data_IF_471833341549
#
_entry.id   IF_471833341549
#
_cell.length_a   1.000
_cell.length_b   1.000
_cell.length_c   1.000
_cell.angle_alpha   90.00
_cell.angle_beta   90.00
_cell.angle_gamma   90.00
#
_symmetry.space_group_name_H-M   'P 1'
#
loop_
_entity.id
_entity.type
_entity.pdbx_description
1 polymer ?
#
# COMPACT_ATOMS: atom_id res chain seq x y z
N UNK A 1 28.45 -15.70 -9.44
CA UNK A 1 27.82 -16.47 -8.75
C UNK A 1 27.03 -15.11 -8.20
N UNK A 2 25.61 -14.96 -8.22
CA UNK A 2 25.10 -14.64 -7.31
C UNK A 2 23.59 -14.88 -7.24
N UNK A 3 23.24 -16.17 -7.43
CA UNK A 3 21.71 -17.07 -7.03
C UNK A 3 21.43 -17.49 -5.81
N UNK A 4 22.38 -17.24 -4.84
CA UNK A 4 21.85 -17.40 -3.24
C UNK A 4 21.40 -16.19 -2.48
N UNK A 5 22.18 -15.04 -2.99
CA UNK A 5 21.34 -13.64 -2.29
C UNK A 5 20.07 -13.40 -2.67
N UNK A 6 19.81 -13.95 -3.82
CA UNK A 6 18.36 -13.44 -4.63
C UNK A 6 17.21 -14.33 -3.83
N UNK A 7 17.81 -15.41 -3.31
CA UNK A 7 16.73 -16.47 -2.56
C UNK A 7 16.16 -16.14 -1.28
N UNK A 8 17.69 -15.62 -0.65
CA UNK A 8 17.30 -15.21 1.02
C UNK A 8 16.60 -13.62 1.17
N UNK A 9 16.74 -12.85 0.00
CA UNK A 9 16.04 -11.31 -0.25
C UNK A 9 14.67 -11.64 -0.35
N UNK A 10 14.56 -12.52 -1.70
CA UNK A 10 13.22 -12.71 -1.57
C UNK A 10 12.44 -12.88 -0.58
N UNK A 11 12.53 -14.04 -0.08
CA UNK A 11 12.27 -14.70 1.50
C UNK A 11 11.95 -13.30 2.48
N UNK A 12 12.72 -12.88 3.01
CA UNK A 12 12.37 -11.31 3.64
C UNK A 12 11.84 -10.18 3.46
N UNK A 13 11.57 -10.18 2.03
CA UNK A 13 10.59 -8.78 1.58
C UNK A 13 9.28 -9.75 1.22
N UNK A 14 9.13 -10.89 1.09
CA UNK A 14 7.68 -12.02 1.29
C UNK A 14 6.49 -11.60 2.48
N UNK A 15 7.32 -10.20 3.35
CA UNK A 15 6.84 -10.71 5.08
C UNK A 15 6.73 -8.76 4.96
N UNK A 16 6.68 -8.30 3.83
CA UNK A 16 6.27 -7.16 3.45
C UNK A 16 4.76 -6.70 3.10
N UNK A 17 4.16 -5.46 3.74
CA UNK A 17 3.14 -5.21 3.67
C UNK A 17 2.69 -5.72 2.04
N UNK A 18 1.20 -5.29 1.29
CA UNK A 18 0.89 -5.57 0.06
C UNK A 18 0.87 -4.53 -0.75
N UNK A 19 1.49 -2.94 -0.10
CA UNK A 19 2.01 -1.81 -0.98
C UNK A 19 3.70 -1.68 -0.86
N UNK A 20 4.16 -2.15 -0.43
CA UNK A 20 5.58 -2.43 -0.67
C UNK A 20 6.07 -3.26 -1.48
N UNK A 21 5.27 -4.71 -1.72
CA UNK A 21 5.55 -5.23 -2.69
C UNK A 21 4.78 -4.67 -3.97
N UNK A 22 4.39 -4.24 -3.87
CA UNK A 22 4.14 -3.48 -5.26
C UNK A 22 4.41 -2.66 -5.39
N UNK A 23 5.47 -1.45 -5.04
CA UNK A 23 6.47 -0.54 -5.09
C UNK A 23 7.76 -1.23 -4.94
N UNK A 24 8.04 -2.53 -4.67
CA UNK A 24 9.09 -2.93 -5.19
C UNK A 24 9.24 -3.46 -6.78
N UNK A 25 8.11 -4.00 -6.90
CA UNK A 25 7.98 -4.62 -8.54
C UNK A 25 8.07 -3.36 -9.44
N UNK A 26 7.52 -2.08 -8.90
CA UNK A 26 7.23 -0.97 -9.63
C UNK A 26 8.52 -0.43 -9.96
N UNK A 27 9.40 -0.79 -8.64
CA UNK A 27 10.91 0.51 -8.84
C UNK A 27 11.80 -0.77 -9.46
N UNK A 28 11.48 -1.98 -9.42
CA UNK A 28 12.51 -3.23 -10.31
C UNK A 28 12.28 -3.04 -11.68
N UNK A 29 11.02 -2.83 -12.25
CA UNK A 29 10.72 -2.62 -13.49
C UNK A 29 10.94 -1.24 -14.04
N UNK A 30 10.57 -0.50 -13.49
CA UNK A 30 10.61 0.90 -14.12
C UNK A 30 11.61 2.32 -13.25
N UNK A 31 12.21 1.48 -12.38
CA UNK A 31 13.67 2.52 -11.78
C UNK A 31 14.33 2.08 -11.72
N UNK A 32 15.31 1.21 -12.07
CA UNK A 32 16.17 0.17 -11.77
C UNK A 32 17.75 0.61 -11.25
N UNK A 33 17.87 2.30 -11.46
CA UNK A 33 18.58 2.59 -10.96
C UNK A 33 18.57 2.92 -9.12
N UNK A 34 17.27 3.51 -8.60
CA UNK A 34 16.98 3.69 -7.59
C UNK A 34 16.92 2.47 -6.58
N UNK A 35 16.46 1.25 -7.32
CA UNK A 35 16.91 -0.23 -6.74
C UNK A 35 18.16 -0.56 -6.80
N UNK A 36 19.48 -0.45 -7.48
CA UNK A 36 20.19 -0.16 -7.24
C UNK A 36 21.20 1.09 -6.27
N UNK A 37 20.99 1.70 -6.15
CA UNK A 37 20.93 2.48 -4.89
C UNK A 37 20.65 2.45 -3.84
N UNK A 38 19.58 1.89 -3.93
CA UNK A 38 19.00 1.55 -2.38
C UNK A 38 19.56 0.02 -1.88
N UNK A 39 19.72 -0.81 -2.50
CA UNK A 39 20.71 -2.01 -2.56
C UNK A 39 21.75 -1.57 -2.20
N UNK A 40 22.81 -1.19 -2.97
CA UNK A 40 24.24 -0.18 -2.53
C UNK A 40 24.08 0.74 -0.84
N UNK A 41 23.30 1.36 -0.90
CA UNK A 41 23.07 1.85 0.72
C UNK A 41 22.47 0.68 1.99
N UNK A 42 21.65 -0.50 1.31
CA UNK A 42 21.31 -1.29 2.63
C UNK A 42 19.95 -0.96 2.91
N UNK A 43 19.46 0.08 2.35
CA UNK A 43 18.17 0.75 2.62
C UNK A 43 16.98 0.69 1.92
N UNK A 44 17.11 -0.82 1.33
CA UNK A 44 15.86 -1.27 0.38
C UNK A 44 14.54 -1.37 1.33
N UNK A 45 15.00 -1.82 2.94
CA UNK A 45 14.04 -2.68 3.58
C UNK A 45 13.32 -1.31 4.44
N UNK A 46 14.43 -0.57 4.99
CA UNK A 46 13.39 0.39 5.48
C UNK A 46 13.05 1.32 4.71
N UNK A 47 12.85 1.27 3.66
CA UNK A 47 12.53 2.44 2.66
C UNK A 47 11.01 1.74 2.34
N UNK A 48 10.69 0.60 1.95
CA UNK A 48 9.68 -0.47 1.97
C UNK A 48 9.07 -0.17 2.69
N UNK A 49 9.43 -0.26 4.72
CA UNK A 49 8.78 -0.39 5.70
C UNK A 49 7.73 1.18 5.42
N UNK A 50 9.00 2.18 5.60
CA UNK A 50 8.20 3.37 5.72
C UNK A 50 7.35 3.90 4.56
N UNK A 51 7.57 3.40 3.29
CA UNK A 51 6.88 3.31 2.09
C UNK A 51 5.21 2.72 2.85
N UNK A 52 4.97 1.17 2.59
CA UNK A 52 4.03 0.74 3.05
C UNK A 52 3.31 1.52 4.33
N UNK A 53 4.15 1.90 5.58
CA UNK A 53 3.38 2.55 6.50
C UNK A 53 2.49 3.91 6.16
N UNK A 54 3.15 4.90 4.79
CA UNK A 54 2.92 6.31 4.64
C UNK A 54 1.42 5.97 3.75
N UNK A 55 1.47 4.71 2.72
CA UNK A 55 0.48 4.20 1.80
C UNK A 55 -0.73 4.40 3.19
N UNK A 56 -0.32 3.22 3.78
CA UNK A 56 -1.74 2.93 4.71
C UNK A 56 -2.15 4.11 5.69
N UNK A 57 -1.28 4.93 6.24
CA UNK A 57 -1.62 6.02 6.73
C UNK A 57 -2.79 7.05 5.72
N UNK A 58 -2.25 7.29 4.50
CA UNK A 58 -3.01 8.33 3.47
C UNK A 58 -4.32 7.27 3.87
N UNK A 59 -3.78 6.16 3.10
CA UNK A 59 -5.32 5.52 3.15
C UNK A 59 -6.70 5.27 3.91
N UNK A 60 -5.89 5.15 5.56
CA UNK A 60 -7.05 5.50 6.64
C UNK A 60 -7.91 6.92 6.53
N UNK A 61 -6.87 7.79 5.95
CA UNK A 61 -6.95 9.38 5.97
C UNK A 61 -8.04 9.63 4.62
N UNK A 62 -8.00 8.66 3.43
CA UNK A 62 -9.05 9.11 2.57
C UNK A 62 -10.01 8.63 2.99
N UNK A 63 -10.30 7.23 3.52
CA UNK A 63 -11.61 6.49 4.20
C UNK A 63 -12.15 7.11 5.06
N UNK A 64 -11.72 7.77 5.78
CA UNK A 64 -12.49 8.95 6.73
C UNK A 64 -12.75 9.62 6.16
N UNK A 65 -12.57 10.87 5.31
CA UNK A 65 -12.86 11.51 4.30
C UNK A 65 -13.60 11.38 3.73
N UNK A 66 -13.92 10.18 3.28
CA UNK A 66 -14.75 9.68 2.31
C UNK A 66 -16.02 9.41 2.61
N UNK A 67 -15.63 8.67 4.32
CA UNK A 67 -16.85 8.05 4.84
C UNK A 67 -17.77 9.19 5.63
N UNK A 68 -17.01 10.30 5.67
CA UNK A 68 -17.56 11.97 6.49
C UNK A 68 -18.62 12.76 5.10
N UNK A 69 -17.91 12.37 3.83
CA UNK A 69 -18.35 12.91 3.12
C UNK A 69 -19.70 12.23 2.72
N UNK A 70 -19.64 11.24 2.78
CA UNK A 70 -20.74 10.04 2.19
C UNK A 70 -22.00 10.14 3.18
N UNK A 71 -21.77 10.56 4.67
CA UNK A 71 -22.28 10.48 5.79
C UNK A 71 -22.88 8.92 6.39
N UNK A 72 -21.97 8.40 5.67
CA UNK A 72 -21.92 6.86 6.70
C UNK A 72 -21.60 7.01 8.01
N UNK A 73 -22.77 6.83 8.96
CA UNK A 73 -22.61 6.87 9.71
C UNK A 73 -22.66 5.37 10.97
N UNK A 74 -22.32 5.32 12.36
CA UNK A 74 -22.58 4.13 13.13
C UNK A 74 -24.26 3.89 13.33
N UNK A 75 -25.15 4.59 13.21
CA UNK A 75 -26.68 4.48 13.07
C UNK A 75 -26.32 3.55 11.70
N UNK A 76 -26.29 4.14 10.47
CA UNK A 76 -26.55 3.18 9.06
C UNK A 76 -26.02 1.86 9.68
N UNK A 77 -24.55 1.51 10.36
CA UNK A 77 -24.48 0.07 10.43
C UNK A 77 -25.18 -0.78 11.68
N UNK A 78 -26.33 0.21 12.65
CA UNK A 78 -27.13 -0.40 12.79
C UNK A 78 -28.27 -0.71 12.46
N UNK A 79 -28.95 0.26 11.34
CA UNK A 79 -29.98 -0.21 11.17
C UNK A 79 -29.87 -0.75 9.41
N UNK A 80 -28.83 -1.12 8.91
CA UNK A 80 -28.44 -1.91 8.04
C UNK A 80 -26.70 -2.04 7.50
N UNK A 81 -26.72 -3.11 8.73
CA UNK A 81 -25.20 -3.70 8.40
C UNK A 81 -24.42 -3.83 6.87
N UNK A 82 -25.77 -4.83 6.11
CA UNK A 82 -25.13 -4.97 4.82
C UNK A 82 -24.69 -4.09 4.27
N UNK A 83 -25.94 -2.73 4.03
CA UNK A 83 -25.48 -1.91 3.58
C UNK A 83 -24.05 -1.07 3.81
N UNK A 84 -24.05 -0.97 5.01
CA UNK A 84 -22.83 -0.34 5.84
C UNK A 84 -21.94 -0.93 5.02
N UNK A 85 -21.62 -2.20 5.46
CA UNK A 85 -20.21 -2.92 4.84
C UNK A 85 -19.83 -2.87 2.98
N UNK A 86 -21.44 -2.63 2.14
CA UNK A 86 -21.25 -2.12 0.93
C UNK A 86 -20.75 -1.18 1.09
N UNK A 87 -20.99 0.10 1.29
CA UNK A 87 -20.73 1.12 1.29
C UNK A 87 -18.94 1.56 1.97
N UNK A 88 -18.44 0.94 2.60
CA UNK A 88 -17.40 1.03 3.17
C UNK A 88 -16.68 0.05 2.37
N UNK A 89 -16.62 -0.56 1.94
CA UNK A 89 -16.04 -1.70 1.05
C UNK A 89 -16.15 -0.58 -0.54
N UNK A 90 -16.73 0.03 -0.56
CA UNK A 90 -16.95 1.02 -2.17
C UNK A 90 -15.98 2.04 -1.85
N UNK A 91 -15.83 2.61 -1.03
CA UNK A 91 -14.72 3.66 -0.09
C UNK A 91 -13.26 3.11 0.09
N UNK A 92 -13.44 1.97 0.65
CA UNK A 92 -11.94 1.05 0.36
C UNK A 92 -11.27 0.99 -0.98
N UNK A 93 -12.52 0.66 -1.82
CA UNK A 93 -11.90 0.25 -3.49
C UNK A 93 -11.28 1.84 -3.98
N UNK A 94 -12.13 2.66 -3.82
CA UNK A 94 -11.46 4.08 -3.99
C UNK A 94 -10.44 4.31 -3.53
N UNK A 95 -10.06 4.56 -2.52
CA UNK A 95 -8.97 4.88 -1.96
C UNK A 95 -7.97 4.27 -2.28
N UNK A 96 -7.92 2.55 -2.26
CA UNK A 96 -6.99 1.76 -2.97
C UNK A 96 -6.50 2.65 -4.28
N UNK A 97 -7.58 2.90 -5.11
CA UNK A 97 -7.22 3.43 -6.69
C UNK A 97 -6.45 4.56 -6.71
N UNK A 98 -6.67 5.88 -5.58
CA UNK A 98 -6.31 7.32 -5.25
C UNK A 98 -4.64 6.32 -4.98
N UNK A 99 -4.98 6.42 -3.86
CA UNK A 99 -3.32 5.31 -3.33
C UNK A 99 -2.43 4.63 -4.52
N UNK A 100 -2.90 4.19 -5.01
CA UNK A 100 -2.33 3.15 -6.11
C UNK A 100 -1.65 4.23 -7.22
N UNK A 101 -2.33 5.06 -7.56
CA UNK A 101 -2.40 6.04 -8.38
C UNK A 101 -1.46 7.35 -8.58
N UNK A 102 -1.89 7.25 -6.69
CA UNK A 102 -0.86 8.55 -6.85
C UNK A 102 0.50 8.17 -6.13
N UNK A 103 0.94 7.12 -5.29
CA UNK A 103 1.74 6.93 -4.28
C UNK A 103 2.56 5.53 -5.38
N UNK A 104 1.90 4.61 -6.18
CA UNK A 104 2.62 3.21 -6.46
C UNK A 104 3.53 3.90 -7.75
N UNK A 105 2.64 4.44 -8.81
CA UNK A 105 3.03 4.58 -9.90
C UNK A 105 3.46 5.45 -10.30
N UNK A 106 3.95 6.53 -9.63
CA UNK A 106 4.55 7.55 -9.37
C UNK A 106 6.23 7.89 -9.56
#
# INVERSE_FOLDING_TARGET
>A
MNVTKDSEYNMTYNNLGRWANMRLAFIKQHRPQLYQSLLKENKLHSYLVEFDRQVQDTLILTEEQMRQAEGITDELKRQDQLEWVCRMNNIRSRAEEIVTAELIYE
#
